data_IF_136382311836
#
_entry.id   IF_136382311836
#
_cell.length_a   1.000
_cell.length_b   1.000
_cell.length_c   1.000
_cell.angle_alpha   90.00
_cell.angle_beta   90.00
_cell.angle_gamma   90.00
#
_symmetry.space_group_name_H-M   'P 1'
#
loop_
_entity.id
_entity.type
_entity.pdbx_description
1 polymer ?
#
# COMPACT_ATOMS: atom_id res chain seq x y z
N UNK A 1 12.79 -5.07 -8.78
CA UNK A 1 13.42 -3.67 -8.96
C UNK A 1 13.95 -3.33 -7.95
N UNK A 2 15.19 -2.77 -7.69
CA UNK A 2 15.72 -2.01 -6.70
C UNK A 2 15.41 -0.54 -6.27
N UNK A 3 14.88 -0.08 -7.45
CA UNK A 3 14.42 1.07 -6.89
C UNK A 3 12.69 0.97 -6.02
N UNK A 4 12.02 0.56 -6.63
CA UNK A 4 10.60 -0.05 -6.08
C UNK A 4 11.13 -0.15 -4.36
N UNK A 5 11.82 -1.37 -4.10
CA UNK A 5 12.31 -1.95 -2.65
C UNK A 5 13.07 -0.77 -2.05
N UNK A 6 13.85 0.11 -2.56
CA UNK A 6 14.18 1.44 -1.95
C UNK A 6 12.94 2.49 -1.36
N UNK A 7 12.06 2.67 -2.35
CA UNK A 7 10.98 3.87 -1.73
C UNK A 7 10.34 2.93 -0.56
N UNK A 8 10.09 1.43 -1.03
CA UNK A 8 8.93 0.96 0.07
C UNK A 8 9.95 0.87 1.51
N UNK A 9 11.42 0.60 1.59
CA UNK A 9 12.10 0.92 3.07
C UNK A 9 12.05 2.14 3.33
N UNK A 10 11.84 3.63 2.38
CA UNK A 10 11.76 4.56 2.90
C UNK A 10 10.54 4.87 3.53
N UNK A 11 9.27 4.71 2.70
CA UNK A 11 7.92 4.76 3.35
C UNK A 11 8.01 4.02 4.95
N UNK A 12 8.22 2.63 4.78
CA UNK A 12 8.40 1.94 5.70
C UNK A 12 9.17 2.91 6.94
N UNK A 13 9.99 3.28 7.08
CA UNK A 13 10.99 4.24 7.77
C UNK A 13 10.23 5.17 8.35
N UNK A 14 8.83 5.82 7.53
CA UNK A 14 8.24 6.88 7.67
C UNK A 14 6.98 6.49 8.94
N UNK A 15 6.31 5.25 8.19
CA UNK A 15 5.64 5.00 9.14
C UNK A 15 6.03 4.25 10.46
N UNK A 16 7.35 3.53 10.52
CA UNK A 16 7.96 3.39 12.03
C UNK A 16 7.71 4.40 12.95
N UNK A 17 8.74 5.41 12.27
CA UNK A 17 9.00 7.01 12.86
C UNK A 17 7.76 7.77 13.37
N UNK A 18 6.64 7.05 12.62
CA UNK A 18 5.35 8.09 12.78
C UNK A 18 4.16 7.55 13.97
N UNK A 19 4.48 5.84 13.91
CA UNK A 19 3.60 4.98 14.64
C UNK A 19 2.51 4.88 13.67
N UNK A 20 2.52 4.69 12.11
CA UNK A 20 1.50 4.82 11.58
C UNK A 20 0.99 3.63 11.53
N UNK A 21 -0.28 3.33 11.26
CA UNK A 21 -1.55 2.15 11.27
C UNK A 21 -2.05 2.12 10.09
N UNK A 22 -2.50 3.38 9.58
CA UNK A 22 -2.79 3.20 8.33
C UNK A 22 -2.65 4.40 6.93
N UNK A 23 -2.60 3.42 5.88
CA UNK A 23 -1.97 4.20 4.75
C UNK A 23 -2.82 4.21 3.71
N UNK A 24 -3.40 5.62 3.01
CA UNK A 24 -3.78 5.58 1.21
C UNK A 24 -3.04 5.35 0.90
N UNK A 25 -2.83 4.78 -0.41
CA UNK A 25 -2.39 4.29 -1.61
C UNK A 25 -2.82 4.32 -2.82
N UNK A 26 -2.06 4.84 -4.11
CA UNK A 26 -2.52 4.59 -5.26
C UNK A 26 -2.93 3.75 -5.82
N UNK A 27 -4.71 3.39 -6.22
CA UNK A 27 -4.80 1.98 -7.03
C UNK A 27 -4.14 1.76 -8.08
N UNK A 28 -3.57 0.45 -8.43
CA UNK A 28 -3.16 -0.06 -10.19
C UNK A 28 -1.67 0.03 -9.96
N UNK A 29 -1.19 0.58 -8.92
CA UNK A 29 0.71 0.95 -9.18
C UNK A 29 1.29 -0.40 -9.19
N UNK A 30 2.37 -0.57 -9.76
CA UNK A 30 3.36 -1.49 -9.36
C UNK A 30 4.15 -1.44 -8.04
N UNK A 31 3.66 -0.33 -7.32
CA UNK A 31 4.28 0.22 -5.66
C UNK A 31 3.18 0.33 -5.23
N UNK A 32 2.18 0.61 -5.35
CA UNK A 32 1.13 1.66 -4.42
C UNK A 32 -0.17 1.03 -4.53
N UNK A 33 -0.32 -0.29 -5.72
CA UNK A 33 -1.54 -0.85 -5.71
C UNK A 33 -1.50 -1.81 -4.75
N UNK A 34 -3.29 -1.69 -4.12
CA UNK A 34 -3.51 -2.92 -2.94
C UNK A 34 -4.55 -4.37 -3.05
N UNK A 35 -4.83 -3.98 -4.74
CA UNK A 35 -6.18 -5.37 -4.97
C UNK A 35 -5.48 -5.50 -6.26
N UNK A 36 -5.16 -5.08 -7.76
CA UNK A 36 -4.83 -5.26 -8.94
C UNK A 36 -3.37 -4.03 -8.63
N UNK A 37 -2.45 -5.41 -9.35
CA UNK A 37 -1.05 -4.48 -10.51
C UNK A 37 -0.75 -5.62 -11.79
N UNK A 38 -0.17 -4.61 -12.78
CA UNK A 38 0.17 -5.27 -13.94
C UNK A 38 0.63 -6.39 -14.30
N UNK A 39 0.39 -7.29 -14.84
CA UNK A 39 1.04 -8.51 -15.18
C UNK A 39 1.73 -8.42 -15.74
N UNK A 40 2.95 -7.87 -16.25
CA UNK A 40 4.35 -7.03 -16.53
C UNK A 40 4.84 -7.76 -17.94
N UNK A 41 3.28 -7.80 -18.58
CA UNK A 41 3.27 -8.03 -20.19
C UNK A 41 3.23 -6.74 -20.55
N UNK A 42 3.44 -5.73 -20.53
CA UNK A 42 2.86 -4.08 -21.10
C UNK A 42 1.90 -4.66 -21.73
N UNK A 43 1.28 -5.61 -22.14
CA UNK A 43 -0.33 -5.90 -22.63
C UNK A 43 -1.49 -4.52 -22.16
N UNK A 44 -1.00 -4.34 -20.56
CA UNK A 44 -2.15 -3.52 -19.93
C UNK A 44 -2.83 -4.34 -19.34
N UNK A 45 -2.78 -6.10 -18.82
CA UNK A 45 -3.76 -6.08 -18.11
C UNK A 45 -3.51 -6.22 -17.14
N UNK A 46 -4.15 -6.64 -16.03
CA UNK A 46 -4.30 -6.27 -14.40
C UNK A 46 -4.50 -7.67 -14.30
N UNK A 47 -3.43 -8.31 -13.23
CA UNK A 47 -3.84 -9.13 -11.68
C UNK A 47 -4.14 -9.03 -10.78
N UNK A 48 -4.64 -9.85 -10.17
CA UNK A 48 -4.75 -9.75 -8.45
C UNK A 48 -3.11 -9.75 -7.82
N UNK A 49 -3.11 -8.73 -7.14
CA UNK A 49 -1.55 -8.87 -6.78
C UNK A 49 -1.21 -7.42 -5.95
N UNK A 50 -0.25 -7.12 -5.32
CA UNK A 50 -0.23 -6.06 -4.56
C UNK A 50 1.27 -5.30 -5.08
N UNK A 51 1.24 -4.27 -4.90
CA UNK A 51 2.54 -3.54 -5.22
C UNK A 51 3.45 -3.72 -3.93
N UNK A 52 4.84 -3.37 -4.16
CA UNK A 52 5.75 -3.92 -3.35
C UNK A 52 5.76 -2.78 -1.75
N UNK A 53 5.49 -1.43 -2.20
CA UNK A 53 5.10 -0.84 -1.06
C UNK A 53 4.00 -1.22 -0.10
N UNK A 54 3.01 -1.61 -1.10
CA UNK A 54 1.68 -2.15 -0.20
C UNK A 54 1.76 -3.34 0.80
N UNK A 55 2.50 -4.22 0.00
CA UNK A 55 3.32 -5.34 0.53
C UNK A 55 4.04 -5.28 1.60
N UNK A 56 4.97 -4.50 1.60
CA UNK A 56 5.99 -4.36 2.52
C UNK A 56 4.80 -3.67 4.00
N UNK A 57 4.33 -2.50 3.84
CA UNK A 57 3.57 -1.85 4.87
C UNK A 57 2.42 -3.23 5.37
N UNK A 58 1.72 -4.02 4.88
CA UNK A 58 0.97 -4.89 5.07
C UNK A 58 1.68 -6.04 6.18
N UNK A 59 2.96 -6.21 5.83
CA UNK A 59 3.74 -7.14 6.61
C UNK A 59 3.95 -6.39 8.11
N UNK A 60 3.95 -5.00 8.20
CA UNK A 60 4.60 -4.44 9.31
C UNK A 60 3.11 -4.37 9.77
N UNK A 61 1.64 -4.98 10.01
CA UNK A 61 0.60 -4.46 10.76
C UNK A 61 0.43 -3.32 9.94
N UNK A 62 0.28 -2.29 9.16
CA UNK A 62 -0.64 -1.08 8.90
C UNK A 62 -1.45 -1.92 7.94
N UNK A 63 -2.60 -1.30 8.03
CA UNK A 63 -3.98 -1.30 7.12
C UNK A 63 -3.19 -1.03 5.95
N UNK A 64 -4.10 -1.44 4.71
CA UNK A 64 -3.68 -0.09 3.40
C UNK A 64 -4.90 -0.38 2.87
N UNK A 65 -5.23 0.84 2.38
CA UNK A 65 -6.27 1.18 1.33
C UNK A 65 -6.05 2.30 -0.24
N UNK A 66 -7.03 2.15 -0.81
CA UNK A 66 -6.57 2.70 -2.05
C UNK A 66 -7.56 4.18 -1.85
N UNK A 67 -7.71 5.07 -2.90
CA UNK A 67 -7.86 6.27 -2.91
C UNK A 67 -9.41 5.95 -3.28
N UNK A 68 -10.02 4.86 -3.58
CA UNK A 68 -11.14 4.15 -3.56
C UNK A 68 -12.13 4.15 -2.38
N UNK A 69 -11.20 3.87 -1.33
CA UNK A 69 -11.73 3.07 0.12
C UNK A 69 -11.04 3.91 1.21
N UNK A 70 -11.47 5.17 0.97
CA UNK A 70 -11.67 6.18 1.92
C UNK A 70 -12.18 6.11 3.10
N UNK A 71 -13.41 5.32 3.07
CA UNK A 71 -14.82 5.46 3.62
C UNK A 71 -13.88 4.22 5.02
N UNK A 72 -13.62 3.36 4.34
CA UNK A 72 -13.01 2.15 5.04
C UNK A 72 -11.88 3.08 6.00
N UNK A 73 -10.95 3.45 5.30
CA UNK A 73 -9.70 4.24 5.77
C UNK A 73 -10.25 5.13 6.94
N UNK A 74 -10.72 5.86 7.03
CA UNK A 74 -11.83 6.47 7.77
C UNK A 74 -12.25 5.72 9.02
N UNK A 75 -13.10 4.46 8.81
CA UNK A 75 -13.26 3.56 10.07
C UNK A 75 -12.27 2.93 10.51
N UNK A 76 -11.06 2.76 10.15
CA UNK A 76 -10.15 1.79 10.34
C UNK A 76 -8.80 3.15 11.06
N UNK A 77 -8.82 4.53 11.13
CA UNK A 77 -8.61 5.07 12.14
C UNK A 77 -9.24 5.80 13.49
N UNK A 78 -10.53 5.15 13.08
CA UNK A 78 -11.31 5.67 13.76
C UNK A 78 -10.82 4.07 15.33
N UNK A 79 -11.13 3.06 14.65
CA UNK A 79 -10.53 1.85 15.84
C UNK A 79 -9.42 2.12 16.44
N UNK A 80 -8.51 2.65 15.81
CA UNK A 80 -7.30 2.58 16.20
C UNK A 80 -6.64 3.30 17.35
N UNK A 81 -8.09 4.57 17.54
CA UNK A 81 -7.58 5.67 18.92
C UNK A 81 -8.20 4.99 19.97
N UNK A 82 -8.99 3.99 20.02
CA UNK A 82 -9.50 3.35 21.26
C UNK A 82 -8.29 2.49 22.02
#
# INVERSE_FOLDING_TARGET
SAAFMAGAQLALALVRRHGIRVAVLKSGSPSCGNRLTYDGSFTGVKVTGEGVTTALLRREGVQVFSELELDQAAQALRHTDL
#
